data_IF_975350592709
#
_entry.id   IF_975350592709
#
_cell.length_a   1.000
_cell.length_b   1.000
_cell.length_c   1.000
_cell.angle_alpha   90.00
_cell.angle_beta   90.00
_cell.angle_gamma   90.00
#
_symmetry.space_group_name_H-M   'P 1'
#
loop_
_entity.id
_entity.type
_entity.pdbx_description
1 polymer ?
#
# COMPACT_ATOMS: atom_id res chain seq x y z
N UNK A 1 18.29 11.26 -8.57
CA UNK A 1 17.02 10.84 -8.28
C UNK A 1 16.67 9.58 -7.22
N UNK A 2 16.55 9.92 -6.22
CA UNK A 2 16.27 8.67 -5.33
C UNK A 2 15.00 8.04 -5.93
N UNK A 3 15.10 6.89 -6.21
CA UNK A 3 13.71 6.12 -6.90
C UNK A 3 14.07 4.29 -5.80
N UNK A 4 12.80 4.38 -4.70
CA UNK A 4 12.53 3.40 -4.28
C UNK A 4 11.87 1.83 -5.18
N UNK A 5 12.52 0.58 -4.72
CA UNK A 5 11.69 0.18 -5.86
C UNK A 5 11.49 -1.34 -4.78
N UNK A 6 10.31 -1.83 -4.74
CA UNK A 6 9.72 -2.93 -4.31
C UNK A 6 9.35 -3.53 -5.12
N UNK A 7 9.66 -5.04 -5.05
CA UNK A 7 9.52 -6.30 -6.18
C UNK A 7 8.96 -7.11 -5.17
N UNK A 8 7.59 -7.64 -5.02
CA UNK A 8 7.28 -8.97 -5.05
C UNK A 8 7.95 -10.21 -5.54
N UNK A 9 9.02 -10.41 -5.02
CA UNK A 9 9.88 -11.75 -5.64
C UNK A 9 9.21 -13.26 -5.33
N UNK A 10 9.18 -14.04 -5.63
CA UNK A 10 9.16 -15.88 -4.86
C UNK A 10 10.28 -15.57 -4.30
N UNK A 11 10.55 -15.37 -2.66
CA UNK A 11 12.03 -15.73 -1.68
C UNK A 11 11.99 -17.48 -2.33
N UNK A 12 13.18 -17.47 -2.56
CA UNK A 12 13.99 -19.02 -2.74
C UNK A 12 15.03 -18.61 -2.42
N UNK A 13 15.29 -17.91 -0.82
CA UNK A 13 16.27 -17.55 -0.13
C UNK A 13 16.41 -17.77 1.29
N UNK A 14 16.05 -18.89 1.65
CA UNK A 14 16.26 -19.40 2.74
C UNK A 14 18.12 -20.19 2.85
N UNK A 15 18.90 -19.34 3.11
CA UNK A 15 19.94 -19.85 3.28
C UNK A 15 20.66 -19.82 4.99
N UNK A 16 20.74 -21.00 5.67
CA UNK A 16 20.93 -20.89 6.93
C UNK A 16 22.20 -20.45 7.18
N UNK A 17 22.22 -19.58 7.60
CA UNK A 17 23.52 -19.43 8.06
C UNK A 17 23.75 -19.64 9.80
N UNK A 18 24.77 -20.82 10.08
CA UNK A 18 24.85 -21.70 11.33
C UNK A 18 25.38 -20.00 12.04
N UNK A 19 24.73 -19.84 12.51
CA UNK A 19 25.31 -18.58 13.88
C UNK A 19 24.64 -19.00 15.53
N UNK A 20 25.79 -18.60 16.54
CA UNK A 20 25.33 -19.53 17.51
C UNK A 20 23.80 -18.50 17.63
N UNK A 21 23.17 -18.82 18.84
CA UNK A 21 21.97 -18.21 19.71
C UNK A 21 22.82 -17.78 20.94
N UNK A 22 23.43 -16.30 21.10
CA UNK A 22 23.65 -16.18 22.50
C UNK A 22 23.36 -14.60 22.36
N UNK A 23 22.38 -14.16 22.94
CA UNK A 23 21.95 -12.83 24.04
C UNK A 23 22.19 -11.82 22.80
N UNK A 24 21.08 -11.58 21.88
CA UNK A 24 20.18 -10.19 22.03
C UNK A 24 18.87 -10.28 21.43
N UNK A 25 17.92 -10.51 22.19
CA UNK A 25 16.35 -10.57 22.03
C UNK A 25 16.72 -9.15 22.20
N UNK A 26 16.95 -8.30 21.32
CA UNK A 26 16.43 -6.56 21.19
C UNK A 26 15.11 -6.97 20.61
N UNK A 27 13.85 -6.94 21.71
CA UNK A 27 12.52 -6.72 21.26
C UNK A 27 12.66 -4.94 20.34
N UNK A 28 13.37 -5.03 18.99
CA UNK A 28 13.05 -4.40 18.29
C UNK A 28 11.47 -4.45 18.06
N UNK A 29 10.38 -3.10 18.57
CA UNK A 29 9.29 -3.16 18.54
C UNK A 29 9.41 -2.71 16.88
N UNK A 30 8.59 -3.71 16.05
CA UNK A 30 8.38 -3.30 14.92
C UNK A 30 7.81 -2.12 14.85
N UNK A 31 7.95 -0.94 14.83
CA UNK A 31 7.00 -0.01 14.35
C UNK A 31 6.31 -0.20 13.29
N UNK A 32 5.05 -0.59 13.25
CA UNK A 32 4.12 -1.10 12.44
C UNK A 32 3.68 0.57 11.62
N UNK A 33 4.25 0.76 10.62
CA UNK A 33 3.08 1.87 9.84
C UNK A 33 1.79 1.46 9.81
N UNK A 34 1.04 2.99 9.58
CA UNK A 34 -0.27 3.08 9.45
C UNK A 34 -0.78 3.51 7.89
N UNK A 35 -1.00 2.43 7.23
CA UNK A 35 -1.28 2.42 5.78
C UNK A 35 -2.74 2.78 5.30
N UNK A 36 -3.37 3.82 4.94
CA UNK A 36 -4.41 4.31 4.21
C UNK A 36 -4.12 3.96 3.05
N UNK A 37 -5.22 2.64 2.15
CA UNK A 37 -5.40 2.33 0.93
C UNK A 37 -6.92 3.05 0.22
N UNK A 38 -6.77 4.09 -0.57
CA UNK A 38 -7.81 4.53 -1.01
C UNK A 38 -7.91 3.75 -2.63
N UNK A 39 -8.93 3.07 -2.48
CA UNK A 39 -9.15 1.92 -3.60
C UNK A 39 -8.71 0.68 -3.56
N UNK A 40 -9.60 0.09 -2.96
CA UNK A 40 -8.72 -1.76 -2.67
C UNK A 40 -9.65 -2.02 -4.19
N UNK A 41 -9.20 -1.51 -5.09
CA UNK A 41 -9.41 -2.66 -6.41
C UNK A 41 -8.47 -3.23 -6.23
N UNK A 42 -7.86 -4.03 -8.03
CA UNK A 42 -6.88 -4.78 -8.27
C UNK A 42 -5.90 -4.53 -7.93
N UNK A 43 -5.50 -3.14 -7.96
CA UNK A 43 -4.14 -2.54 -7.38
C UNK A 43 -3.98 -2.69 -5.87
N UNK A 44 -4.87 -1.30 -5.28
CA UNK A 44 -4.55 -1.32 -4.14
C UNK A 44 -5.50 -2.11 -3.25
N UNK A 45 -6.30 -3.53 -3.64
CA UNK A 45 -5.95 -4.51 -2.95
C UNK A 45 -5.13 -5.62 -2.84
N UNK A 46 -4.09 -5.77 -4.03
CA UNK A 46 -3.44 -6.45 -4.08
C UNK A 46 -1.85 -5.91 -2.88
N UNK A 47 -1.79 -4.64 -3.02
CA UNK A 47 -0.05 -4.28 -2.41
C UNK A 47 -0.88 -4.08 -0.94
N UNK A 48 -2.30 -3.02 -0.82
CA UNK A 48 -2.76 -3.46 0.65
C UNK A 48 -2.29 -4.74 1.26
N UNK A 49 -3.02 -5.90 0.95
CA UNK A 49 -3.29 -7.62 0.84
C UNK A 49 -1.56 -7.56 1.47
N UNK A 50 -0.44 -7.81 0.93
CA UNK A 50 0.67 -7.98 1.10
C UNK A 50 0.78 -7.22 2.45
N UNK A 51 0.83 -5.63 2.04
CA UNK A 51 1.71 -5.25 3.51
C UNK A 51 0.72 -5.47 4.62
N UNK A 52 -0.50 -5.84 4.58
CA UNK A 52 -1.35 -6.70 5.93
C UNK A 52 -0.50 -7.69 6.29
N UNK A 53 -0.26 -8.60 5.08
CA UNK A 53 -0.06 -9.82 5.32
C UNK A 53 1.42 -10.31 6.31
N UNK A 54 2.55 -9.05 5.60
CA UNK A 54 3.50 -8.66 6.14
C UNK A 54 3.22 -8.50 8.00
N UNK A 55 2.27 -8.21 8.58
CA UNK A 55 2.42 -7.34 9.91
C UNK A 55 1.58 -5.74 9.74
N UNK A 56 1.68 -4.45 8.76
CA UNK A 56 1.34 -3.55 9.23
C UNK A 56 0.27 -3.10 9.20
N UNK A 57 0.25 -2.02 9.65
CA UNK A 57 -1.74 -1.46 10.39
C UNK A 57 -1.99 -0.80 8.99
N UNK A 58 -2.62 -1.74 8.03
CA UNK A 58 -3.48 -1.25 6.95
C UNK A 58 -4.83 -0.96 6.79
N UNK A 59 -5.53 -0.10 6.66
CA UNK A 59 -7.21 0.46 6.72
C UNK A 59 -7.54 0.88 4.76
N UNK A 60 -8.32 0.27 4.48
CA UNK A 60 -8.47 -0.04 3.22
C UNK A 60 -10.21 1.11 3.09
N UNK A 61 -10.05 2.06 2.13
CA UNK A 61 -11.30 3.08 1.86
C UNK A 61 -11.96 2.16 0.63
N UNK A 62 -13.00 1.52 0.78
CA UNK A 62 -13.90 1.02 -0.30
C UNK A 62 -15.32 1.28 -0.58
N UNK A 63 -16.22 0.97 -1.60
CA UNK A 63 -17.31 1.49 -1.43
C UNK A 63 -17.91 -0.04 -2.20
N UNK A 64 -19.54 0.32 -2.26
CA UNK A 64 -20.24 -0.40 -2.91
C UNK A 64 -20.04 -2.60 -2.49
N UNK A 65 -20.56 -3.29 -3.20
CA UNK A 65 -20.16 -4.55 -3.54
C UNK A 65 -19.04 -5.66 -2.38
N UNK A 66 -17.84 -4.70 -2.98
CA UNK A 66 -16.50 -5.17 -2.80
C UNK A 66 -16.30 -4.70 -1.19
N UNK A 67 -16.48 -3.93 -0.86
CA UNK A 67 -16.67 -3.09 0.22
C UNK A 67 -17.46 -4.22 1.69
N UNK A 68 -18.86 -4.29 1.17
CA UNK A 68 -19.46 -5.54 2.11
C UNK A 68 -19.04 -7.07 1.88
N UNK A 69 -18.49 -7.48 0.79
CA UNK A 69 -17.57 -8.72 0.74
C UNK A 69 -16.06 -8.58 1.82
N UNK A 70 -15.48 -7.25 1.25
CA UNK A 70 -14.12 -7.28 2.98
C UNK A 70 -14.60 -6.98 4.13
N UNK A 71 -15.42 -6.60 4.26
CA UNK A 71 -16.54 -6.41 5.39
C UNK A 71 -16.53 -7.72 6.71
N UNK A 72 -17.44 -8.31 5.59
CA UNK A 72 -17.74 -9.93 5.96
C UNK A 72 -16.88 -10.71 5.90
N UNK A 73 -15.89 -11.27 5.22
CA UNK A 73 -15.45 -12.45 4.68
C UNK A 73 -13.84 -12.17 4.68
N UNK A 74 -13.43 -10.55 4.94
CA UNK A 74 -11.84 -10.11 4.05
C UNK A 74 -11.60 -9.92 3.27
N UNK A 75 -10.77 -10.30 2.82
CA UNK A 75 -9.66 -10.32 1.15
C UNK A 75 -8.68 -11.29 1.06
N UNK A 76 -9.31 -11.72 -0.04
CA UNK A 76 -8.77 -13.07 -0.78
C UNK A 76 -7.92 -12.26 -1.47
N UNK A 77 -6.61 -12.57 -1.83
CA UNK A 77 -5.81 -12.29 -3.05
C UNK A 77 -5.09 -13.71 -3.75
N UNK A 78 -5.33 -13.88 -4.71
CA UNK A 78 -4.84 -15.06 -5.80
C UNK A 78 -4.01 -14.72 -6.45
N UNK A 79 -2.51 -15.28 -6.36
CA UNK A 79 -1.68 -15.01 -7.28
C UNK A 79 -0.91 -16.11 -7.45
N UNK A 80 0.09 -16.30 -8.33
CA UNK A 80 1.84 -16.85 -9.06
C UNK A 80 2.60 -16.66 -7.54
N UNK A 81 2.60 -15.54 -7.19
CA UNK A 81 3.71 -14.92 -6.06
C UNK A 81 3.08 -14.97 -5.03
N UNK A 82 2.01 -16.12 -4.55
CA UNK A 82 2.10 -16.43 -3.59
C UNK A 82 0.05 -15.96 -3.19
N UNK A 83 -0.65 -16.70 -2.58
CA UNK A 83 -1.82 -17.06 -2.19
C UNK A 83 -1.60 -16.21 -0.62
N UNK A 84 -3.11 -14.68 -0.72
CA UNK A 84 -3.66 -14.66 0.74
C UNK A 84 -4.85 -14.44 0.93
N UNK A 85 -4.91 -14.31 2.32
CA UNK A 85 -6.41 -14.71 2.88
C UNK A 85 -6.29 -14.31 3.96
N UNK A 86 -6.56 -12.77 4.10
CA UNK A 86 -7.40 -11.95 5.13
C UNK A 86 -8.70 -12.53 5.52
N UNK A 87 -8.89 -13.02 6.85
CA UNK A 87 -10.04 -13.13 7.31
C UNK A 87 -10.40 -11.91 7.98
N UNK A 88 -9.69 -10.99 8.27
CA UNK A 88 -10.60 -9.93 9.11
C UNK A 88 -9.68 -8.83 8.40
N UNK A 89 -9.89 -7.85 7.77
CA UNK A 89 -9.74 -6.13 7.64
C UNK A 89 -9.96 -5.48 8.10
N UNK A 90 -9.34 -3.85 8.18
CA UNK A 90 -10.30 -3.00 8.55
C UNK A 90 -10.72 -2.37 7.28
N UNK A 91 -11.80 -2.14 7.02
CA UNK A 91 -12.69 -1.40 5.94
C UNK A 91 -13.37 -0.71 6.07
N UNK A 92 -13.82 0.60 5.34
CA UNK A 92 -14.95 1.76 6.06
C UNK A 92 -15.05 2.26 4.61
N UNK A 93 -15.85 3.21 4.19
CA UNK A 93 -16.15 3.92 3.64
C UNK A 93 -16.14 5.34 3.89
N UNK A 94 -15.74 5.76 4.90
CA UNK A 94 -15.42 6.77 5.63
C UNK A 94 -13.63 7.33 6.05
N UNK A 95 -13.04 8.00 5.36
CA UNK A 95 -11.41 8.08 5.80
C UNK A 95 -11.53 8.53 7.20
N UNK A 96 -11.87 9.17 7.39
CA UNK A 96 -12.04 10.19 9.09
C UNK A 96 -12.62 9.10 10.53
N UNK A 97 -13.16 7.69 10.12
CA UNK A 97 -13.01 6.53 10.81
C UNK A 97 -11.54 6.42 11.28
N UNK A 98 -10.63 6.51 9.88
CA UNK A 98 -9.20 5.55 10.12
C UNK A 98 -8.02 6.79 10.80
N UNK A 99 -8.26 8.36 10.85
CA UNK A 99 -7.60 9.19 11.18
C UNK A 99 -6.10 9.09 11.02
N UNK A 100 -4.83 10.10 11.22
CA UNK A 100 -3.69 10.04 10.49
C UNK A 100 -3.29 9.46 10.49
N UNK A 101 -2.62 8.64 9.01
CA UNK A 101 -1.47 7.73 8.61
C UNK A 101 -0.18 8.08 8.56
N UNK A 102 0.56 7.09 8.06
CA UNK A 102 2.08 7.17 7.47
C UNK A 102 2.23 7.29 6.20
N UNK A 103 1.82 6.78 5.69
CA UNK A 103 1.31 6.68 3.68
C UNK A 103 -0.40 6.11 3.11
N UNK A 104 -0.62 7.13 2.48
CA UNK A 104 -1.78 6.95 1.96
C UNK A 104 -1.59 6.67 0.76
N UNK A 105 -1.92 5.22 0.05
CA UNK A 105 -2.18 4.92 -1.61
C UNK A 105 -2.84 5.15 -1.90
N UNK A 106 -2.91 5.64 -3.29
CA UNK A 106 -3.99 6.34 -3.72
C UNK A 106 -3.88 5.05 -4.92
N UNK A 107 -5.74 4.31 -5.24
CA UNK A 107 -5.30 3.24 -6.29
C UNK A 107 -6.67 3.48 -6.91
N UNK A 108 -7.81 4.13 -6.90
CA UNK A 108 -8.64 4.46 -7.55
C UNK A 108 -8.58 4.73 -9.01
N UNK A 109 -9.48 4.80 -10.10
CA UNK A 109 -9.83 4.75 -11.17
C UNK A 109 -9.08 6.62 -11.49
N UNK A 110 -8.29 7.04 -12.74
CA UNK A 110 -7.53 8.47 -12.62
C UNK A 110 -8.82 9.35 -12.65
N UNK A 111 -10.11 9.12 -12.91
CA UNK A 111 -11.11 9.88 -12.92
C UNK A 111 -11.95 10.43 -11.94
N UNK A 112 -11.19 9.86 -10.79
CA UNK A 112 -11.25 9.80 -9.54
C UNK A 112 -10.56 10.95 -8.62
N UNK A 113 -9.64 10.90 -9.22
CA UNK A 113 -8.48 11.30 -7.98
C UNK A 113 -8.89 12.96 -7.45
N UNK A 114 -9.70 13.88 -7.57
CA UNK A 114 -9.95 14.88 -6.93
C UNK A 114 -11.04 14.76 -5.70
N UNK A 115 -11.69 13.12 -5.99
CA UNK A 115 -12.68 12.36 -5.00
C UNK A 115 -11.53 12.08 -3.61
N UNK A 116 -10.40 11.65 -4.52
CA UNK A 116 -9.47 10.60 -4.04
C UNK A 116 -8.86 12.04 -2.62
N UNK A 117 -8.04 12.62 -3.60
CA UNK A 117 -7.71 13.90 -2.56
C UNK A 117 -8.45 14.73 -1.67
N UNK A 118 -9.97 14.58 -1.64
CA UNK A 118 -10.74 14.77 -1.01
C UNK A 118 -11.02 13.72 0.64
N UNK A 119 -11.04 12.31 0.52
CA UNK A 119 -10.67 11.67 1.17
C UNK A 119 -9.37 11.46 2.09
N UNK A 120 -8.04 11.98 1.23
CA UNK A 120 -6.59 12.12 2.34
C UNK A 120 -6.84 12.93 2.86
N UNK A 121 -7.34 14.39 2.96
CA UNK A 121 -7.49 15.28 4.23
C UNK A 121 -7.84 14.83 5.61
N UNK A 122 -8.76 14.26 6.17
CA UNK A 122 -8.92 13.24 7.50
C UNK A 122 -7.46 12.41 7.85
N UNK A 123 -6.83 11.67 6.46
CA UNK A 123 -5.37 11.33 6.76
C UNK A 123 -4.26 11.68 7.00
N UNK A 124 -4.48 13.00 6.60
CA UNK A 124 -2.66 13.72 6.69
C UNK A 124 -2.44 14.27 8.27
N UNK A 125 -1.09 13.82 8.19
CA UNK A 125 -0.13 14.71 9.72
C UNK A 125 0.84 15.03 9.04
N UNK A 126 1.60 15.95 9.48
CA UNK A 126 2.92 16.75 9.21
C UNK A 126 3.75 15.95 8.27
N UNK A 127 3.90 14.65 8.20
CA UNK A 127 5.05 13.59 7.53
C UNK A 127 4.10 12.76 6.57
N UNK A 128 2.98 12.74 6.78
CA UNK A 128 2.23 11.41 5.95
C UNK A 128 2.91 11.94 4.50
N UNK A 129 2.95 10.83 3.72
CA UNK A 129 3.25 10.57 2.47
C UNK A 129 1.99 10.01 1.95
N UNK A 130 1.73 10.39 0.23
CA UNK A 130 0.77 10.11 -0.33
C UNK A 130 1.68 9.52 -1.82
N UNK A 131 1.45 8.32 -1.81
CA UNK A 131 1.67 7.91 -2.98
C UNK A 131 0.59 6.79 -4.00
N UNK A 132 0.68 7.80 -5.47
CA UNK A 132 -0.70 7.27 -6.20
C UNK A 132 0.22 6.08 -7.15
N UNK A 133 -0.91 5.33 -7.19
CA UNK A 133 -1.00 4.05 -8.27
C UNK A 133 -1.42 3.89 -9.31
N UNK A 134 -1.88 4.79 -9.46
CA UNK A 134 -2.71 5.07 -11.14
C UNK A 134 -2.36 5.58 -11.99
N UNK A 135 -3.01 4.82 -13.23
CA UNK A 135 -2.11 4.85 -14.43
C UNK A 135 -2.42 6.62 -14.46
N UNK A 136 -1.44 6.74 -15.35
CA UNK A 136 -0.83 8.45 -15.64
C UNK A 136 -0.06 9.66 -15.06
N UNK A 137 -0.33 10.20 -15.77
CA UNK A 137 1.10 11.33 -15.31
C UNK A 137 1.01 12.34 -14.81
N UNK A 138 -0.28 13.05 -14.50
CA UNK A 138 -0.67 13.69 -13.87
C UNK A 138 -1.26 14.25 -12.43
N UNK A 139 -1.44 13.02 -12.19
CA UNK A 139 -1.91 12.59 -10.80
C UNK A 139 -1.38 12.95 -9.41
N UNK A 140 -0.19 13.01 -9.99
CA UNK A 140 0.64 13.53 -8.62
C UNK A 140 0.30 15.76 -8.90
N UNK A 141 0.17 16.00 -9.88
CA UNK A 141 0.34 17.22 -10.06
C UNK A 141 -1.58 17.88 -9.07
N UNK A 142 -2.04 16.95 -9.76
CA UNK A 142 -3.71 17.03 -9.34
C UNK A 142 -3.71 16.73 -7.91
N UNK A 143 -2.77 15.68 -6.98
CA UNK A 143 -2.73 15.51 -6.23
C UNK A 143 -2.10 17.05 -5.10
N UNK A 144 -1.29 17.35 -5.57
CA UNK A 144 -0.49 18.26 -4.65
C UNK A 144 -0.89 19.55 -5.20
N UNK A 145 -1.65 19.83 -5.98
CA UNK A 145 -2.67 21.29 -5.92
C UNK A 145 -3.47 21.08 -4.97
N UNK A 146 -4.29 20.18 -4.36
CA UNK A 146 -5.51 19.40 -3.19
C UNK A 146 -5.07 19.78 -1.90
N UNK A 147 -3.74 19.02 -2.06
CA UNK A 147 -3.25 18.68 -0.69
C UNK A 147 -2.16 19.11 -0.37
N UNK A 148 -0.96 19.62 -1.20
CA UNK A 148 0.20 20.69 -0.87
C UNK A 148 0.88 19.41 -1.18
N UNK A 149 2.15 19.45 -2.50
CA UNK A 149 2.92 18.80 -3.03
C UNK A 149 4.01 18.65 -1.54
N UNK A 150 4.03 19.29 -0.61
CA UNK A 150 4.67 17.99 0.32
C UNK A 150 4.54 16.86 1.15
N UNK A 151 3.29 16.58 0.48
CA UNK A 151 2.59 15.35 1.07
C UNK A 151 2.75 14.23 -0.23
N UNK A 152 2.78 14.72 -1.27
CA UNK A 152 2.93 13.47 -2.40
C UNK A 152 4.62 13.39 -3.13
N UNK A 153 4.05 12.04 -2.77
CA UNK A 153 5.01 11.65 -3.72
C UNK A 153 5.19 10.78 -5.14
N UNK A 154 6.03 10.77 -6.15
CA UNK A 154 5.68 9.59 -7.27
C UNK A 154 5.46 8.79 -6.90
N UNK A 155 4.87 7.67 -7.50
CA UNK A 155 4.52 6.28 -7.69
C UNK A 155 4.33 6.05 -9.37
N UNK A 156 5.14 4.70 -9.72
CA UNK A 156 4.86 4.13 -11.16
C UNK A 156 4.19 2.19 -10.44
N UNK A 157 3.43 1.50 -11.08
CA UNK A 157 3.14 0.69 -10.60
C UNK A 157 3.24 -0.57 -11.92
N UNK A 158 3.59 -1.83 -11.74
CA UNK A 158 4.07 -3.00 -12.36
C UNK A 158 3.22 -4.17 -12.30
N UNK A 159 1.85 -4.13 -12.41
CA UNK A 159 0.99 -5.25 -12.07
C UNK A 159 -0.11 -5.25 -13.13
N UNK A 160 -0.36 -6.79 -13.22
CA UNK A 160 -1.75 -7.12 -13.76
C UNK A 160 -2.59 -7.91 -12.75
N UNK A 161 -3.65 -6.96 -12.35
CA UNK A 161 -4.06 -7.52 -11.41
C UNK A 161 -6.04 -7.05 -11.79
N UNK A 162 -6.68 -7.72 -10.93
CA UNK A 162 -8.44 -7.16 -11.09
C UNK A 162 -9.26 -7.61 -9.99
N UNK A 163 -10.11 -7.61 -9.72
CA UNK A 163 -11.36 -7.86 -8.85
C UNK A 163 -11.90 -8.90 -9.54
N UNK A 164 -11.85 -10.32 -9.24
CA UNK A 164 -12.62 -10.82 -10.12
C UNK A 164 -13.33 -11.45 -9.57
N UNK A 165 -13.94 -11.28 -8.11
CA UNK A 165 -15.56 -11.67 -7.98
C UNK A 165 -15.19 -10.50 -6.50
N UNK A 166 -16.40 -9.81 -5.34
CA UNK A 166 -16.33 -9.06 -4.37
C UNK A 166 -15.80 -9.54 -3.07
N UNK A 167 -14.64 -9.43 -3.11
CA UNK A 167 -13.82 -9.55 -1.57
C UNK A 167 -12.53 -11.00 -2.43
N UNK A 168 -12.30 -11.08 -3.70
CA UNK A 168 -11.60 -11.38 -4.47
C UNK A 168 -10.83 -10.56 -5.54
N UNK A 169 -9.45 -11.02 -5.31
CA UNK A 169 -8.63 -10.26 -6.32
C UNK A 169 -7.75 -11.41 -6.54
N UNK A 170 -7.59 -11.16 -7.97
CA UNK A 170 -6.57 -11.76 -8.79
C UNK A 170 -5.84 -11.15 -9.79
N UNK A 171 -4.31 -11.62 -8.99
CA UNK A 171 -3.33 -11.11 -9.90
C UNK A 171 -2.55 -12.31 -11.41
N UNK A 172 -2.65 -12.02 -12.14
CA UNK A 172 -2.58 -12.28 -12.91
C UNK A 172 -0.48 -12.10 -13.59
N UNK A 173 0.18 -13.22 -14.26
CA UNK A 173 1.40 -12.67 -14.10
C UNK A 173 2.76 -13.14 -13.21
N UNK A 174 3.74 -13.00 -13.43
CA UNK A 174 5.11 -12.94 -12.74
C UNK A 174 5.67 -11.51 -11.82
N UNK A 175 4.98 -10.59 -12.30
CA UNK A 175 5.59 -9.14 -11.82
C UNK A 175 4.47 -8.25 -10.92
N UNK A 176 4.78 -7.99 -9.57
CA UNK A 176 4.20 -7.00 -8.86
C UNK A 176 5.21 -5.94 -8.50
N UNK A 177 5.55 -4.81 -8.96
CA UNK A 177 6.24 -4.18 -8.33
C UNK A 177 5.48 -2.49 -8.20
N UNK A 178 6.27 -1.96 -7.01
CA UNK A 178 6.15 -0.30 -7.15
C UNK A 178 7.58 0.05 -7.22
N UNK A 179 7.50 1.14 -7.94
CA UNK A 179 8.59 2.19 -7.76
C UNK A 179 8.09 3.57 -7.40
N UNK A 180 9.06 4.45 -6.46
CA UNK A 180 8.35 5.22 -5.75
C UNK A 180 9.02 6.50 -5.42
N UNK A 181 8.93 7.81 -4.74
CA UNK A 181 10.20 8.47 -4.24
C UNK A 181 9.81 9.80 -4.07
N UNK A 182 10.40 10.77 -3.52
CA UNK A 182 10.02 12.12 -3.39
C UNK A 182 9.99 12.86 -4.70
N UNK A 183 9.33 13.85 -4.92
CA UNK A 183 9.12 14.29 -6.30
C UNK A 183 10.57 15.39 -6.89
N UNK A 184 11.11 15.81 -5.98
CA UNK A 184 12.48 16.40 -6.06
C UNK A 184 13.07 15.15 -6.27
N UNK A 185 13.45 13.98 -5.83
CA UNK A 185 14.49 13.69 -5.88
C UNK A 185 15.07 13.04 -5.03
N UNK A 186 14.90 13.58 -3.33
CA UNK A 186 15.67 13.16 -2.57
C UNK A 186 15.47 12.17 -1.74
N UNK A 187 16.03 11.97 -1.07
CA UNK A 187 15.70 10.97 0.22
C UNK A 187 14.84 11.32 1.26
N UNK A 188 14.18 10.30 1.86
CA UNK A 188 12.81 11.11 2.93
C UNK A 188 12.91 9.99 4.18
N UNK A 189 12.90 10.06 5.06
CA UNK A 189 12.25 8.91 6.09
C UNK A 189 11.12 7.99 6.29
N UNK A 190 10.49 9.11 5.77
CA UNK A 190 8.95 8.14 4.73
C UNK A 190 9.24 7.60 4.00
N UNK A 191 9.74 8.07 2.81
CA UNK A 191 10.36 6.91 1.78
C UNK A 191 11.19 5.59 2.36
N UNK A 192 11.77 5.57 3.08
CA UNK A 192 12.93 4.56 3.61
C UNK A 192 12.19 4.06 4.75
N UNK A 193 11.36 4.39 5.88
CA UNK A 193 10.43 3.73 5.90
C UNK A 193 9.07 2.55 5.66
N UNK A 194 8.83 3.15 3.97
CA UNK A 194 7.97 2.64 3.43
C UNK A 194 8.68 1.76 2.86
N UNK A 195 9.69 1.43 1.97
CA UNK A 195 10.25 0.98 1.55
C UNK A 195 10.84 -0.31 2.49
N UNK A 196 11.15 0.02 3.59
CA UNK A 196 11.08 -1.18 4.71
C UNK A 196 9.99 -2.08 4.91
N UNK A 197 8.85 -1.38 4.78
CA UNK A 197 7.22 -2.08 5.09
C UNK A 197 7.63 -3.02 3.98
N UNK A 198 7.64 -2.71 2.51
CA UNK A 198 7.34 -2.79 1.43
C UNK A 198 8.35 -4.84 1.34
N UNK A 199 9.62 -4.16 1.61
CA UNK A 199 10.67 -5.58 1.81
C UNK A 199 10.12 -6.51 2.70
N UNK A 200 9.48 -6.37 3.92
CA UNK A 200 9.11 -7.42 4.55
C UNK A 200 7.33 -7.89 4.02
N UNK A 201 7.19 -7.38 2.68
CA UNK A 201 5.36 -7.88 2.00
C UNK A 201 5.80 -8.73 1.35
#
# INVERSE_FOLDING_TARGET
IFLYIFLVHRSQYLKRSNANPCCYTELVRLVRMKIAVIGAGGVGGYFGARLAAAGEDVSFIQRGAHFLAMKERGLRVDSKLGNIVLTAVKVTEDASEIGPVDIVLVAVKSGQTDAAAALCKPLLRQNTGIITLQNGVENEERLSERIGCDHVLGGVVYILSLIESPGIIRHSGEMARIEFGELDGSESKRGQSFLSACRRA
#
